data_IF_438226350803
#
_entry.id   IF_438226350803
#
_cell.length_a   1.000
_cell.length_b   1.000
_cell.length_c   1.000
_cell.angle_alpha   90.00
_cell.angle_beta   90.00
_cell.angle_gamma   90.00
#
_symmetry.space_group_name_H-M   'P 1'
#
loop_
_entity.id
_entity.type
_entity.pdbx_description
1 polymer ?
#
# COMPACT_ATOMS: atom_id res chain seq x y z
N UNK A 1 33.10 8.42 -5.21
CA UNK A 1 32.32 6.75 -5.67
C UNK A 1 30.37 8.03 -5.93
N UNK A 2 30.17 8.19 -7.24
CA UNK A 2 29.04 8.58 -7.19
C UNK A 2 27.89 7.92 -6.90
N UNK A 3 26.39 8.42 -5.97
CA UNK A 3 25.83 7.33 -5.87
C UNK A 3 24.69 7.04 -7.16
N UNK A 4 23.95 6.26 -7.17
CA UNK A 4 23.29 5.80 -8.65
C UNK A 4 21.77 7.03 -8.15
N UNK A 5 22.27 7.95 -8.76
CA UNK A 5 21.18 9.06 -9.14
C UNK A 5 19.53 7.94 -9.46
N UNK A 6 18.55 9.00 -8.78
CA UNK A 6 17.40 7.70 -9.00
C UNK A 6 16.82 8.11 -10.82
N UNK A 7 16.79 7.25 -11.44
CA UNK A 7 16.55 7.85 -12.95
C UNK A 7 15.30 7.10 -13.14
N UNK A 8 14.59 7.43 -14.06
CA UNK A 8 13.44 7.03 -14.68
C UNK A 8 13.58 6.08 -15.60
N UNK A 9 12.80 4.89 -15.58
CA UNK A 9 13.18 4.26 -16.93
C UNK A 9 12.94 4.67 -18.16
N UNK A 10 14.00 4.70 -19.26
CA UNK A 10 13.98 4.95 -20.25
C UNK A 10 14.79 6.52 -20.47
N UNK A 11 15.68 6.83 -19.20
CA UNK A 11 16.44 8.34 -19.31
C UNK A 11 17.06 8.63 -20.59
N UNK A 12 17.35 9.25 -20.99
CA UNK A 12 18.10 9.78 -22.21
C UNK A 12 18.96 11.29 -21.62
N UNK A 13 20.18 11.47 -22.77
CA UNK A 13 20.46 12.75 -22.63
C UNK A 13 20.13 14.36 -22.69
N UNK A 14 18.67 14.08 -23.06
CA UNK A 14 17.58 15.18 -23.54
C UNK A 14 16.63 15.10 -22.34
N UNK A 15 16.63 14.52 -21.17
CA UNK A 15 15.86 14.19 -19.96
C UNK A 15 16.15 15.28 -19.67
N UNK A 16 15.38 16.37 -18.67
CA UNK A 16 15.59 17.39 -18.17
C UNK A 16 14.53 17.19 -16.32
N UNK A 17 15.41 17.28 -15.61
CA UNK A 17 14.79 16.81 -14.40
C UNK A 17 13.33 17.81 -14.22
N UNK A 18 12.55 17.75 -13.32
CA UNK A 18 11.40 18.51 -13.58
C UNK A 18 10.40 18.70 -14.73
N UNK A 19 10.65 17.92 -15.89
CA UNK A 19 10.43 18.10 -16.97
C UNK A 19 9.54 16.95 -17.56
N UNK A 20 8.48 16.19 -16.39
CA UNK A 20 8.17 14.84 -17.05
C UNK A 20 6.82 15.72 -17.74
N UNK A 21 6.91 14.72 -18.65
CA UNK A 21 5.57 14.73 -19.37
C UNK A 21 4.27 14.28 -18.58
N UNK A 22 4.52 12.78 -17.90
CA UNK A 22 3.41 12.52 -16.62
C UNK A 22 2.50 13.48 -16.35
N UNK A 23 1.63 13.44 -15.80
CA UNK A 23 1.05 14.79 -14.57
C UNK A 23 1.57 13.85 -13.31
N UNK A 24 1.67 12.76 -13.24
CA UNK A 24 2.45 12.06 -11.86
C UNK A 24 3.34 12.51 -10.98
N UNK A 25 4.11 13.03 -12.05
CA UNK A 25 6.00 13.78 -12.18
C UNK A 25 5.75 15.03 -12.67
N UNK A 26 4.59 16.28 -12.52
CA UNK A 26 4.84 17.03 -12.48
C UNK A 26 5.43 17.76 -11.09
N UNK A 27 5.67 18.74 -11.19
CA UNK A 27 6.06 19.67 -9.51
C UNK A 27 4.59 20.11 -9.20
N UNK A 28 3.68 20.22 -9.69
CA UNK A 28 2.53 20.96 -9.15
C UNK A 28 1.74 19.90 -8.69
N UNK A 29 1.49 18.65 -8.96
CA UNK A 29 1.48 17.60 -8.61
C UNK A 29 1.92 16.63 -7.93
N UNK A 30 3.15 17.26 -7.03
CA UNK A 30 3.81 16.26 -6.23
C UNK A 30 3.10 16.59 -5.03
N UNK A 31 3.00 14.88 -4.35
CA UNK A 31 2.49 15.12 -3.31
C UNK A 31 1.15 14.95 -3.15
N UNK A 32 0.14 15.62 -3.87
CA UNK A 32 -1.03 15.17 -4.20
C UNK A 32 -1.72 13.50 -4.20
N UNK A 33 -2.69 13.19 -3.11
CA UNK A 33 -3.06 12.05 -2.94
C UNK A 33 -3.38 11.17 -4.38
N UNK A 34 -2.86 10.16 -4.91
CA UNK A 34 -3.04 9.36 -5.80
C UNK A 34 -2.27 9.80 -7.05
N UNK A 35 -1.49 10.75 -6.95
CA UNK A 35 -0.87 11.33 -8.57
C UNK A 35 0.91 11.68 -8.23
N UNK A 36 1.14 10.25 -7.12
CA UNK A 36 2.71 10.68 -7.24
C UNK A 36 3.48 9.56 -7.74
N UNK A 37 4.87 10.66 -7.63
CA UNK A 37 5.77 9.74 -8.90
C UNK A 37 6.52 8.42 -8.15
N UNK A 38 6.15 8.19 -7.12
CA UNK A 38 6.28 6.62 -5.95
C UNK A 38 5.58 6.06 -6.55
N UNK A 39 4.57 5.83 -7.09
CA UNK A 39 3.79 5.08 -7.88
C UNK A 39 3.62 4.68 -8.89
N UNK A 40 4.59 5.31 -10.07
CA UNK A 40 4.88 5.47 -11.33
C UNK A 40 5.37 4.38 -11.81
N UNK A 41 4.62 3.29 -12.38
CA UNK A 41 5.85 2.09 -13.39
C UNK A 41 7.49 2.67 -13.86
N UNK A 42 7.19 4.08 -14.41
CA UNK A 42 8.22 4.56 -14.82
C UNK A 42 9.85 4.72 -13.64
N UNK A 43 9.57 4.98 -12.33
CA UNK A 43 9.81 5.47 -11.35
C UNK A 43 10.15 4.63 -10.20
N UNK A 44 9.19 3.62 -10.33
CA UNK A 44 9.53 2.51 -9.26
C UNK A 44 9.93 1.00 -9.87
N UNK A 45 9.46 0.82 -11.23
CA UNK A 45 9.20 -0.71 -11.91
C UNK A 45 8.17 -0.76 -11.29
N UNK A 46 7.42 -0.98 -10.65
CA UNK A 46 6.25 -1.65 -10.16
C UNK A 46 4.91 -2.03 -10.45
N UNK A 47 4.48 -2.38 -11.05
CA UNK A 47 3.03 -2.76 -11.31
C UNK A 47 2.16 -2.79 -10.76
N UNK A 48 0.86 -2.51 -10.49
CA UNK A 48 -0.22 -2.85 -9.88
C UNK A 48 -0.17 -3.78 -8.98
N UNK A 49 0.03 -5.25 -9.49
CA UNK A 49 0.07 -6.50 -8.76
C UNK A 49 1.38 -6.31 -7.32
N UNK A 50 2.72 -5.46 -7.95
CA UNK A 50 3.73 -5.48 -6.89
C UNK A 50 3.36 -4.33 -5.68
N UNK A 51 2.51 -3.41 -5.87
CA UNK A 51 2.11 -2.60 -4.93
C UNK A 51 0.56 -3.14 -4.40
N UNK A 52 0.29 -3.75 -4.92
CA UNK A 52 -0.43 -4.74 -3.92
C UNK A 52 -0.33 -5.62 -3.06
N UNK A 53 0.66 -6.41 -3.81
CA UNK A 53 1.61 -7.09 -2.86
C UNK A 53 2.50 -6.27 -1.99
N UNK A 54 3.40 -5.40 -2.07
CA UNK A 54 3.78 -4.33 -0.89
C UNK A 54 2.82 -3.75 -0.01
N UNK A 55 1.61 -3.06 -0.22
CA UNK A 55 0.19 -2.67 0.46
C UNK A 55 -0.10 -4.11 1.49
N UNK A 56 0.08 -5.84 0.95
CA UNK A 56 -0.35 -6.47 1.69
C UNK A 56 0.82 -6.70 3.04
N UNK A 57 1.89 -7.08 2.31
CA UNK A 57 3.17 -7.17 2.82
C UNK A 57 3.27 -6.15 4.37
N UNK A 58 3.07 -5.10 3.94
CA UNK A 58 3.46 -4.08 5.26
C UNK A 58 2.21 -4.51 6.05
N UNK A 59 0.81 -4.74 6.06
CA UNK A 59 -0.21 -4.39 6.93
C UNK A 59 0.05 -5.94 7.37
N UNK A 60 0.59 -7.17 6.81
CA UNK A 60 0.88 -8.63 7.20
C UNK A 60 1.90 -8.26 8.38
N UNK A 61 2.88 -7.57 8.16
CA UNK A 61 3.83 -7.29 8.74
C UNK A 61 3.54 -6.41 10.53
N UNK A 62 2.78 -5.57 10.15
CA UNK A 62 2.43 -4.48 10.94
C UNK A 62 1.36 -5.48 12.07
N UNK A 63 0.43 -6.70 11.61
CA UNK A 63 -0.25 -7.41 12.10
C UNK A 63 0.79 -7.82 13.22
N UNK A 64 1.71 -9.10 12.24
CA UNK A 64 2.28 -9.92 13.10
C UNK A 64 3.42 -8.95 14.33
N UNK A 65 4.16 -7.46 14.12
CA UNK A 65 4.98 -7.04 15.35
C UNK A 65 3.52 -6.63 16.32
N UNK A 66 2.29 -6.77 16.89
CA UNK A 66 1.57 -6.62 17.73
C UNK A 66 1.01 -8.26 17.78
N UNK A 67 1.29 -9.29 17.68
CA UNK A 67 0.87 -10.98 17.94
C UNK A 67 -0.42 -11.00 16.90
N UNK A 68 -0.72 -10.59 16.06
CA UNK A 68 -1.73 -10.68 15.10
C UNK A 68 -1.38 -11.63 13.87
N UNK A 69 -1.25 -12.67 14.11
CA UNK A 69 -1.16 -13.87 12.75
C UNK A 69 -2.42 -13.91 11.94
N UNK A 70 -2.39 -13.63 10.82
CA UNK A 70 -3.16 -13.72 9.58
C UNK A 70 -2.90 -14.78 8.55
N UNK A 71 -2.52 -15.96 9.04
CA UNK A 71 -2.32 -17.31 8.00
C UNK A 71 -2.93 -16.68 6.38
N UNK A 72 -2.47 -17.18 5.82
CA UNK A 72 -2.99 -17.13 3.90
C UNK A 72 -3.53 -18.19 3.70
N UNK A 73 -5.15 -18.39 3.53
CA UNK A 73 -5.68 -18.94 3.23
C UNK A 73 -5.36 -20.26 1.98
N UNK A 74 -5.14 -21.52 2.15
CA UNK A 74 -4.55 -22.16 0.74
C UNK A 74 -6.19 -22.64 0.04
N UNK A 75 -6.86 -21.68 -1.16
CA UNK A 75 -7.55 -21.86 -2.13
C UNK A 75 -7.20 -22.99 -3.24
N UNK A 76 -6.53 -23.55 -3.51
CA UNK A 76 -5.87 -24.64 -4.41
C UNK A 76 -6.84 -25.30 -4.57
N UNK A 77 -7.59 -26.04 -3.16
CA UNK A 77 -8.88 -27.04 -3.23
C UNK A 77 -10.21 -26.60 -3.07
N UNK A 78 -10.20 -24.95 -2.84
CA UNK A 78 -11.80 -24.75 -3.28
C UNK A 78 -12.17 -24.46 -5.07
N UNK A 79 -13.79 -24.71 -4.73
CA UNK A 79 -14.33 -24.47 -6.04
C UNK A 79 -14.89 -23.49 -6.01
N UNK A 80 -15.13 -22.29 -7.07
CA UNK A 80 -15.83 -21.24 -6.65
C UNK A 80 -17.31 -21.58 -7.70
N UNK A 81 -18.75 -21.67 -7.29
CA UNK A 81 -19.42 -21.48 -8.01
C UNK A 81 -20.44 -20.19 -7.80
N UNK A 82 -21.21 -20.17 -9.12
CA UNK A 82 -22.02 -18.83 -8.70
C UNK A 82 -23.52 -19.54 -8.59
N UNK A 83 -24.15 -18.76 -7.03
CA UNK A 83 -25.11 -18.85 -6.24
C UNK A 83 -26.63 -18.85 -6.86
N UNK A 84 -27.61 -19.56 -6.99
CA UNK A 84 -28.69 -19.37 -7.36
C UNK A 84 -29.65 -18.61 -7.23
N UNK A 85 -30.70 -17.86 -7.41
CA UNK A 85 -31.23 -16.61 -6.46
C UNK A 85 -32.41 -17.88 -5.61
N UNK A 86 -32.31 -17.82 -4.45
CA UNK A 86 -33.17 -18.65 -3.68
C UNK A 86 -32.73 -19.96 -3.14
N UNK A 87 -30.95 -19.87 -2.94
CA UNK A 87 -30.28 -21.05 -2.72
C UNK A 87 -30.35 -21.14 -0.92
N UNK A 88 -31.14 -22.33 -0.47
CA UNK A 88 -31.12 -22.33 1.57
C UNK A 88 -29.99 -22.70 1.90
N UNK A 89 -28.77 -22.61 0.93
CA UNK A 89 -27.47 -23.02 1.66
C UNK A 89 -26.42 -21.62 2.23
N UNK A 90 -27.43 -20.57 1.36
CA UNK A 90 -26.29 -19.04 1.45
C UNK A 90 -27.39 -18.18 2.71
N UNK A 91 -26.73 -17.52 3.46
CA UNK A 91 -27.37 -16.95 4.44
C UNK A 91 -28.07 -15.75 3.58
N UNK A 92 -28.98 -15.32 4.89
CA UNK A 92 -29.90 -14.26 3.87
C UNK A 92 -29.02 -12.80 3.58
N UNK A 93 -28.84 -12.10 2.70
CA UNK A 93 -28.15 -10.89 1.95
C UNK A 93 -27.96 -9.53 3.64
N UNK A 94 -28.62 -10.01 4.07
CA UNK A 94 -29.03 -8.95 5.50
C UNK A 94 -28.08 -9.57 6.24
N UNK A 95 -27.28 -11.13 6.98
CA UNK A 95 -26.85 -11.52 7.77
C UNK A 95 -24.97 -10.98 6.57
N UNK A 96 -25.16 -11.32 5.46
CA UNK A 96 -24.05 -11.45 4.47
C UNK A 96 -23.59 -10.02 5.23
N UNK A 97 -24.02 -9.04 4.56
CA UNK A 97 -24.19 -7.37 5.04
C UNK A 97 -23.81 -7.50 6.80
N UNK A 98 -23.77 -7.53 7.47
CA UNK A 98 -23.67 -7.33 8.81
C UNK A 98 -22.68 -8.11 9.09
N UNK A 99 -22.45 -9.73 8.76
CA UNK A 99 -20.78 -10.16 8.49
C UNK A 99 -19.49 -9.18 7.87
N UNK A 100 -19.77 -8.70 6.57
CA UNK A 100 -18.89 -8.28 6.37
C UNK A 100 -18.39 -6.74 6.92
N UNK A 101 -19.05 -5.87 7.58
CA UNK A 101 -19.50 -4.71 8.42
C UNK A 101 -18.61 -5.21 9.48
N UNK A 102 -19.05 -6.24 10.01
CA UNK A 102 -18.61 -6.95 12.31
C UNK A 102 -16.64 -7.27 11.10
N UNK A 103 -16.78 -8.21 10.28
CA UNK A 103 -15.11 -8.13 9.69
C UNK A 103 -14.43 -6.61 9.34
N UNK A 104 -15.19 -5.52 8.63
CA UNK A 104 -14.25 -4.61 8.69
C UNK A 104 -13.88 -3.53 9.85
N UNK A 105 -15.30 -3.78 10.87
CA UNK A 105 -15.10 -3.33 12.20
C UNK A 105 -13.58 -3.66 12.74
N UNK A 106 -13.53 -4.91 12.97
CA UNK A 106 -13.04 -5.80 13.66
C UNK A 106 -11.38 -5.37 13.04
N UNK A 107 -11.31 -5.15 11.40
CA UNK A 107 -9.66 -5.43 10.88
C UNK A 107 -9.31 -4.08 11.36
N UNK A 108 -10.43 -2.63 10.86
CA UNK A 108 -9.77 -1.51 11.44
C UNK A 108 -9.22 -1.36 12.91
N UNK A 109 -9.57 -1.98 13.99
CA UNK A 109 -9.32 -2.14 15.20
C UNK A 109 -7.87 -3.06 15.02
N UNK A 110 -8.11 -3.87 14.24
CA UNK A 110 -6.75 -4.81 14.24
C UNK A 110 -5.79 -3.75 14.05
N UNK A 111 -5.69 -3.07 12.86
CA UNK A 111 -5.03 -2.16 12.61
C UNK A 111 -4.77 -1.22 13.33
N UNK A 112 -5.68 -0.46 13.75
CA UNK A 112 -4.90 1.12 14.45
C UNK A 112 -4.11 0.46 15.55
N UNK A 113 -4.62 -0.24 16.31
CA UNK A 113 -3.73 -1.12 17.45
C UNK A 113 -2.41 -1.04 16.93
N UNK A 114 -2.18 -1.96 15.62
CA UNK A 114 -0.88 -2.31 15.42
C UNK A 114 -0.03 -0.57 14.63
N UNK A 115 -0.95 0.23 14.12
CA UNK A 115 -0.19 1.81 14.11
C UNK A 115 0.29 2.37 15.62
N UNK A 116 -0.99 2.28 16.66
CA UNK A 116 -0.37 2.31 17.53
C UNK A 116 0.72 2.05 18.49
N UNK A 117 0.80 0.79 18.42
CA UNK A 117 2.09 0.25 19.23
C UNK A 117 3.31 0.50 17.99
N UNK A 118 3.56 0.96 16.83
CA UNK A 118 4.12 1.03 16.20
C UNK A 118 4.73 2.50 16.15
N UNK A 119 4.07 3.49 16.63
CA UNK A 119 4.60 5.19 17.31
C UNK A 119 5.35 4.89 17.66
N UNK A 120 5.54 4.26 19.04
CA UNK A 120 6.12 4.31 20.10
C UNK A 120 6.10 5.75 20.75
N UNK A 121 6.89 5.84 22.19
CA UNK A 121 7.12 7.00 21.95
C UNK A 121 7.69 8.11 21.25
N UNK A 122 7.27 9.91 21.47
CA UNK A 122 7.58 10.81 20.59
C UNK A 122 9.52 10.42 20.55
N UNK A 123 10.11 9.82 19.47
CA UNK A 123 11.58 10.34 19.49
C UNK A 123 11.53 11.60 18.53
N UNK A 124 12.53 12.71 19.53
CA UNK A 124 12.65 13.91 18.54
C UNK A 124 12.45 14.19 16.94
N UNK A 125 11.90 14.74 16.44
CA UNK A 125 11.92 14.77 14.63
C UNK A 125 12.77 14.89 13.68
N UNK A 126 14.00 14.42 13.91
CA UNK A 126 15.10 14.36 12.95
C UNK A 126 14.42 13.76 11.33
N UNK A 127 13.29 13.85 11.06
CA UNK A 127 12.63 13.13 9.97
C UNK A 127 13.07 14.14 8.72
N UNK A 128 14.06 14.79 8.37
CA UNK A 128 14.38 15.64 7.31
C UNK A 128 14.79 14.69 5.88
N UNK A 129 14.40 14.74 4.49
CA UNK A 129 14.46 13.97 3.83
C UNK A 129 16.05 14.70 2.33
N UNK A 130 16.63 15.38 3.41
CA UNK A 130 17.86 16.51 2.92
C UNK A 130 18.33 16.37 4.20
N UNK A 131 19.58 16.33 3.92
CA UNK A 131 21.53 16.13 4.60
C UNK A 131 21.15 17.88 4.56
N UNK A 132 21.45 18.37 5.99
CA UNK A 132 21.78 19.96 6.45
C UNK A 132 23.16 20.02 5.28
N UNK A 133 23.01 21.06 4.14
CA UNK A 133 24.30 21.01 3.48
C UNK A 133 25.67 22.06 4.31
N UNK A 134 26.46 21.40 4.54
CA UNK A 134 27.31 22.23 5.77
C UNK A 134 27.78 23.24 4.65
N UNK A 135 28.15 24.54 5.12
CA UNK A 135 28.58 25.68 4.50
C UNK A 135 30.12 25.75 4.93
#
# INVERSE_FOLDING_TARGET
RSDPTIQPLGVTSRTVPGRCKSRAHRRNTLGLPGRRVLVSRKWSGKTLADHRADRMAFVTQALQAVGIDKPVQDTSRLIWRKLAPGDPHVPPRTHLILQAIAQRITWRAEYDRAMLAATGPPLDPETSATQPRAA
#
